data_IF_305812861756
#
_entry.id   IF_305812861756
#
_cell.length_a   1.000
_cell.length_b   1.000
_cell.length_c   1.000
_cell.angle_alpha   90.00
_cell.angle_beta   90.00
_cell.angle_gamma   90.00
#
_symmetry.space_group_name_H-M   'P 1'
#
loop_
_entity.id
_entity.type
_entity.pdbx_description
1 polymer ?
#
# COMPACT_ATOMS: atom_id res chain seq x y z
N UNK A 1 25.52 -12.91 -3.52
CA UNK A 1 24.32 -13.87 -3.34
C UNK A 1 23.29 -12.89 -4.12
N UNK A 2 22.45 -13.41 -5.16
CA UNK A 2 21.26 -13.08 -5.55
C UNK A 2 20.07 -13.16 -4.69
N UNK A 3 19.33 -12.49 -5.08
CA UNK A 3 17.89 -12.30 -4.13
C UNK A 3 17.36 -13.34 -4.12
N UNK A 4 17.08 -14.20 -5.50
CA UNK A 4 16.56 -15.71 -5.34
C UNK A 4 17.15 -17.08 -4.82
N UNK A 5 18.24 -16.57 -4.39
CA UNK A 5 19.69 -17.52 -3.81
C UNK A 5 19.62 -17.53 -2.19
N UNK A 6 18.97 -16.41 -2.25
CA UNK A 6 18.70 -16.04 -0.18
C UNK A 6 17.26 -16.55 0.05
N UNK A 7 16.24 -16.62 -1.17
CA UNK A 7 15.04 -16.69 -0.72
C UNK A 7 14.71 -17.63 -0.64
N UNK A 8 15.48 -18.83 -1.51
CA UNK A 8 15.73 -20.39 -1.34
C UNK A 8 16.66 -20.93 -0.20
N UNK A 9 17.45 -20.26 -0.11
CA UNK A 9 17.89 -20.61 1.41
C UNK A 9 17.44 -20.11 2.48
N UNK A 10 16.44 -19.58 2.56
CA UNK A 10 15.62 -18.88 3.61
C UNK A 10 14.56 -20.19 4.23
N UNK A 11 14.11 -20.42 2.43
CA UNK A 11 13.00 -20.93 2.34
C UNK A 11 12.97 -22.51 2.34
N UNK A 12 14.29 -22.88 3.17
CA UNK A 12 14.77 -24.21 3.68
C UNK A 12 15.19 -24.69 5.37
N UNK A 13 15.27 -23.14 5.47
CA UNK A 13 15.52 -23.01 7.15
C UNK A 13 13.91 -23.06 7.72
N UNK A 14 14.17 -23.30 9.47
CA UNK A 14 13.03 -23.26 10.45
C UNK A 14 12.73 -21.79 9.79
N UNK A 15 11.67 -20.98 10.15
CA UNK A 15 11.16 -19.22 9.69
C UNK A 15 10.72 -19.11 10.91
N UNK A 16 11.14 -17.75 11.72
CA UNK A 16 10.08 -17.21 12.33
C UNK A 16 10.04 -15.47 11.60
N UNK A 17 9.17 -15.08 11.92
CA UNK A 17 8.47 -13.98 11.31
C UNK A 17 7.21 -13.55 10.18
N UNK A 18 6.89 -12.83 9.66
CA UNK A 18 6.28 -12.43 8.68
C UNK A 18 6.67 -11.26 7.71
N UNK A 19 5.81 -11.44 6.54
CA UNK A 19 5.61 -10.29 5.52
C UNK A 19 4.21 -9.81 5.60
N UNK A 20 3.90 -8.91 5.99
CA UNK A 20 2.56 -8.18 5.81
C UNK A 20 2.75 -7.77 3.97
N UNK A 21 1.79 -7.33 3.56
CA UNK A 21 1.01 -6.73 2.08
C UNK A 21 0.52 -5.28 2.08
N UNK A 22 1.44 -4.12 2.22
CA UNK A 22 0.90 -3.31 2.07
C UNK A 22 0.23 -2.62 0.59
N UNK A 23 -0.36 -1.77 0.41
CA UNK A 23 -0.96 -1.37 -0.99
C UNK A 23 -0.78 0.51 -0.78
N UNK A 24 -0.05 0.87 -1.47
CA UNK A 24 0.10 2.36 -1.96
C UNK A 24 -0.08 2.55 -3.05
N UNK A 25 -0.98 4.09 -2.89
CA UNK A 25 -1.53 5.10 -4.02
C UNK A 25 -0.58 6.18 -3.56
N UNK A 26 -0.38 6.48 -5.28
CA UNK A 26 0.33 8.23 -5.30
C UNK A 26 -0.87 9.36 -5.48
N UNK A 27 -0.98 9.91 -4.85
CA UNK A 27 -1.88 11.76 -4.83
C UNK A 27 -1.86 11.96 -6.09
N UNK A 28 -0.56 12.33 -6.38
CA UNK A 28 0.02 13.02 -7.78
C UNK A 28 -0.16 12.11 -9.02
N UNK A 29 0.13 11.05 -9.32
CA UNK A 29 -0.28 10.58 -10.55
C UNK A 29 -0.96 9.15 -10.48
N UNK A 30 -1.80 8.83 -9.46
CA UNK A 30 -2.69 7.45 -9.57
C UNK A 30 -1.78 6.44 -9.56
N UNK A 31 -0.78 6.33 -9.66
CA UNK A 31 0.12 4.71 -9.66
C UNK A 31 0.03 4.30 -8.20
N UNK A 32 -0.38 2.72 -8.14
CA UNK A 32 -0.75 2.40 -7.03
C UNK A 32 0.43 0.75 -7.39
N UNK A 33 0.65 0.58 -6.36
CA UNK A 33 1.74 -0.31 -6.08
C UNK A 33 2.16 -1.06 -4.66
N UNK A 34 2.13 -2.30 -4.36
CA UNK A 34 2.32 -3.11 -3.49
C UNK A 34 3.37 -3.17 -2.90
N UNK A 35 3.74 -2.85 -1.11
CA UNK A 35 5.02 -3.17 -0.92
C UNK A 35 4.75 -4.62 0.01
N UNK A 36 5.84 -5.31 0.07
CA UNK A 36 5.87 -6.62 1.20
C UNK A 36 7.00 -5.92 2.59
N UNK A 37 6.22 -5.92 3.34
CA UNK A 37 6.97 -5.15 4.67
C UNK A 37 6.89 -6.20 5.84
N UNK A 38 8.22 -6.27 6.29
CA UNK A 38 8.59 -7.25 7.33
C UNK A 38 9.34 -8.23 7.52
N UNK A 39 10.10 -8.89 8.55
CA UNK A 39 11.27 -9.56 8.81
C UNK A 39 10.96 -10.98 8.97
N UNK A 40 11.74 -11.58 7.92
CA UNK A 40 12.00 -13.25 7.93
C UNK A 40 13.37 -13.35 8.42
N UNK A 41 13.24 -14.53 9.94
CA UNK A 41 14.34 -14.74 10.07
C UNK A 41 14.74 -16.44 9.99
N UNK A 42 15.61 -16.80 8.97
CA UNK A 42 15.45 -18.41 8.51
C UNK A 42 16.89 -19.13 10.06
N UNK A 43 16.46 -19.69 10.47
CA UNK A 43 17.59 -20.48 11.65
C UNK A 43 18.16 -21.66 11.32
N UNK A 44 19.22 -22.12 11.23
CA UNK A 44 19.64 -23.04 11.10
C UNK A 44 20.90 -23.57 12.21
N UNK A 45 21.01 -24.65 13.23
CA UNK A 45 21.44 -24.99 14.12
C UNK A 45 23.06 -25.20 13.28
N UNK A 46 24.14 -24.71 14.21
CA UNK A 46 25.73 -25.12 13.98
C UNK A 46 25.91 -23.65 12.67
N UNK A 47 24.64 -23.03 12.46
CA UNK A 47 24.79 -21.85 11.94
C UNK A 47 24.50 -20.61 11.69
N UNK A 48 24.82 -19.58 11.01
CA UNK A 48 24.54 -17.96 11.38
C UNK A 48 23.14 -17.89 11.28
N UNK A 49 22.24 -16.93 11.77
CA UNK A 49 20.91 -16.78 10.94
C UNK A 49 20.49 -15.85 9.95
N UNK A 50 19.77 -15.94 8.86
CA UNK A 50 19.49 -15.55 7.74
C UNK A 50 18.24 -14.39 7.97
N UNK A 51 18.66 -13.42 8.12
CA UNK A 51 17.88 -12.06 8.12
C UNK A 51 17.06 -11.73 6.59
N UNK A 52 16.05 -11.79 6.18
CA UNK A 52 15.52 -10.96 5.09
C UNK A 52 14.37 -9.76 5.74
N UNK A 53 14.93 -8.33 5.77
CA UNK A 53 14.06 -7.55 5.84
C UNK A 53 13.58 -7.07 4.71
N UNK A 54 12.35 -6.81 4.22
CA UNK A 54 11.97 -5.67 3.33
C UNK A 54 10.94 -5.09 3.88
N UNK A 55 11.16 -3.72 3.52
CA UNK A 55 10.23 -2.50 4.18
C UNK A 55 10.97 -2.00 5.54
N UNK A 56 11.04 -0.95 5.66
CA UNK A 56 11.15 -0.18 6.64
C UNK A 56 10.01 0.01 7.62
N UNK A 57 9.75 -0.88 8.83
CA UNK A 57 8.27 -0.97 9.50
C UNK A 57 8.36 0.59 10.15
N UNK A 58 7.48 1.31 9.34
CA UNK A 58 7.70 2.99 9.40
C UNK A 58 6.74 3.25 10.61
N UNK A 59 6.79 2.80 11.84
CA UNK A 59 6.02 3.56 13.05
C UNK A 59 7.43 4.11 14.01
N UNK A 60 7.33 5.78 14.26
CA UNK A 60 8.02 6.27 15.41
C UNK A 60 9.49 6.14 15.41
N UNK A 61 10.44 6.00 14.71
CA UNK A 61 12.11 6.57 14.54
C UNK A 61 11.97 7.79 14.66
N UNK A 62 12.48 8.76 16.00
CA UNK A 62 12.45 10.30 15.57
C UNK A 62 13.96 10.39 15.34
N UNK A 63 14.82 9.30 15.46
CA UNK A 63 15.90 9.33 15.14
C UNK A 63 16.60 8.93 14.06
N UNK A 64 15.91 8.30 13.05
CA UNK A 64 16.63 7.32 12.06
C UNK A 64 15.78 8.42 10.48
N UNK A 65 16.08 9.04 10.27
CA UNK A 65 15.82 10.25 9.28
C UNK A 65 15.48 9.53 8.32
N UNK A 66 13.68 9.47 8.32
CA UNK A 66 13.09 8.53 7.07
C UNK A 66 13.20 9.06 5.70
N UNK A 67 13.77 7.39 4.90
CA UNK A 67 13.07 7.74 3.76
C UNK A 67 11.32 8.09 3.43
N UNK A 68 10.99 9.39 3.08
CA UNK A 68 9.70 9.35 2.79
C UNK A 68 9.34 8.56 1.61
N UNK A 69 8.41 7.79 1.49
CA UNK A 69 7.78 6.74 0.43
C UNK A 69 7.75 7.96 -0.26
N UNK A 70 7.99 7.30 -1.54
CA UNK A 70 8.33 8.14 -2.78
C UNK A 70 7.63 7.78 -4.30
N UNK A 71 6.77 8.13 -5.16
CA UNK A 71 6.27 7.66 -6.04
C UNK A 71 7.42 6.70 -6.62
N UNK A 72 7.33 5.71 -6.83
CA UNK A 72 8.25 5.00 -7.91
C UNK A 72 8.26 5.95 -9.32
N UNK A 73 7.17 5.92 -9.60
CA UNK A 73 6.60 6.84 -11.18
C UNK A 73 6.96 8.35 -11.36
N UNK A 74 6.67 8.96 -10.46
CA UNK A 74 6.48 10.28 -10.23
C UNK A 74 7.74 11.27 -9.37
N UNK A 75 8.45 10.36 -8.63
CA UNK A 75 9.02 10.71 -7.02
C UNK A 75 8.64 11.54 -6.52
N UNK A 76 6.59 11.82 -6.27
CA UNK A 76 6.41 12.29 -5.28
C UNK A 76 5.80 12.09 -4.16
N UNK A 77 6.15 12.57 -2.80
CA UNK A 77 6.19 12.34 -1.91
C UNK A 77 4.69 12.02 -1.11
N UNK A 78 3.48 12.23 -1.93
CA UNK A 78 2.52 12.57 -1.59
C UNK A 78 1.67 10.49 -1.82
N UNK A 79 2.03 10.51 -1.29
CA UNK A 79 1.59 8.94 -1.05
C UNK A 79 0.90 8.35 0.35
N UNK A 80 0.25 7.46 0.11
CA UNK A 80 -0.52 6.60 1.46
C UNK A 80 -0.66 5.22 0.70
N UNK A 81 -1.10 4.58 2.05
CA UNK A 81 -1.38 3.32 2.14
C UNK A 81 -2.74 3.34 2.23
N UNK A 82 -3.21 2.43 1.66
CA UNK A 82 -4.60 2.11 0.70
C UNK A 82 -5.04 0.94 1.68
N UNK A 83 -6.16 0.71 2.76
CA UNK A 83 -6.78 -0.73 2.66
C UNK A 83 -7.92 -0.42 1.48
N UNK A 84 -8.10 -1.59 1.40
CA UNK A 84 -9.25 -2.37 0.98
C UNK A 84 -9.83 -2.61 1.55
N UNK A 85 -11.43 -1.97 1.74
CA UNK A 85 -12.64 -2.84 2.75
C UNK A 85 -12.36 -4.14 2.52
N UNK A 86 -12.12 -4.73 3.75
CA UNK A 86 -12.36 -6.39 3.98
C UNK A 86 -13.16 -6.78 2.93
N UNK A 87 -14.99 -6.59 3.01
CA UNK A 87 -16.19 -6.67 2.45
C UNK A 87 -16.30 -6.51 1.52
N UNK A 88 -15.57 -6.55 0.10
CA UNK A 88 -16.48 -6.79 -1.39
C UNK A 88 -16.35 -8.21 -1.79
N UNK A 89 -17.38 -8.64 -1.71
CA UNK A 89 -17.19 -9.78 -2.44
C UNK A 89 -16.73 -9.74 -4.06
N UNK A 90 -15.64 -10.81 -4.10
CA UNK A 90 -15.71 -10.49 -5.88
C UNK A 90 -16.83 -11.09 -6.79
N UNK A 91 -17.25 -10.32 -7.46
CA UNK A 91 -18.34 -10.20 -8.67
C UNK A 91 -19.25 -9.84 -7.92
N UNK A 92 -19.09 -7.83 -7.89
CA UNK A 92 -20.47 -7.18 -8.39
C UNK A 92 -20.24 -5.89 -9.55
N UNK A 93 -20.96 -5.85 -10.52
CA UNK A 93 -20.73 -4.60 -11.26
C UNK A 93 -20.18 -3.42 -10.00
N UNK A 94 -19.57 -1.98 -10.35
CA UNK A 94 -19.72 -1.40 -9.59
C UNK A 94 -20.72 -0.30 -10.13
N UNK A 95 -22.25 -0.61 -8.64
CA UNK A 95 -23.19 -0.09 -9.11
C UNK A 95 -23.26 1.44 -7.91
N UNK A 96 -23.43 2.53 -8.81
CA UNK A 96 -23.17 3.41 -8.01
C UNK A 96 -24.76 3.71 -7.61
N UNK A 97 -25.14 3.82 -6.63
CA UNK A 97 -26.62 4.12 -6.11
C UNK A 97 -27.37 5.73 -6.66
N UNK A 98 -26.17 6.59 -7.07
CA UNK A 98 -26.44 7.84 -7.73
C UNK A 98 -24.85 8.85 -7.74
N UNK A 99 -25.25 9.58 -9.32
CA UNK A 99 -24.15 10.92 -8.80
C UNK A 99 -24.72 11.71 -8.36
N UNK A 100 -24.21 12.26 -7.45
CA UNK A 100 -24.55 13.85 -7.30
C UNK A 100 -23.77 14.59 -7.73
N UNK A 101 -24.44 15.34 -8.97
CA UNK A 101 -23.78 16.60 -9.43
C UNK A 101 -23.10 17.59 -8.28
N UNK A 102 -22.05 17.57 -8.25
CA UNK A 102 -21.72 18.95 -6.36
C UNK A 102 -21.01 20.07 -7.22
N UNK A 103 -22.29 20.71 -7.76
CA UNK A 103 -21.94 22.53 -8.27
C UNK A 103 -21.14 23.40 -7.07
N UNK A 104 -20.18 24.21 -7.55
CA UNK A 104 -19.29 25.19 -6.20
C UNK A 104 -20.72 25.82 -6.57
N UNK A 105 -20.53 26.23 -5.36
CA UNK A 105 -21.42 27.74 -4.98
C UNK A 105 -20.94 29.07 -5.31
N UNK A 106 -21.22 28.86 -6.66
CA UNK A 106 -21.19 30.33 -7.58
C UNK A 106 -22.51 30.27 -8.38
N UNK A 107 -23.14 29.54 -8.59
CA UNK A 107 -24.30 29.20 -9.29
C UNK A 107 -25.68 29.08 -8.67
N UNK A 108 -25.54 29.38 -7.40
CA UNK A 108 -27.00 29.69 -6.44
C UNK A 108 -27.98 30.88 -7.35
N UNK A 109 -28.44 31.00 -8.87
CA UNK A 109 -29.62 31.56 -8.86
C UNK A 109 -29.97 30.72 -10.43
N UNK A 110 -31.07 30.01 -10.81
CA UNK A 110 -32.74 30.39 -10.49
C UNK A 110 -33.28 29.03 -10.10
N UNK A 111 -34.32 29.07 -9.10
CA UNK A 111 -35.21 27.99 -9.21
C UNK A 111 -36.27 28.59 -10.40
N UNK A 112 -36.46 28.12 -11.47
CA UNK A 112 -38.28 28.04 -11.56
C UNK A 112 -38.25 26.89 -12.41
N UNK A 113 -39.38 26.00 -11.86
CA UNK A 113 -40.22 25.01 -12.38
C UNK A 113 -40.21 24.50 -14.17
N UNK A 114 -40.26 23.40 -14.43
CA UNK A 114 -41.23 22.69 -15.27
C UNK A 114 -41.04 21.24 -15.29
N UNK A 115 -42.12 21.08 -14.72
CA UNK A 115 -42.55 19.11 -15.27
C UNK A 115 -44.21 19.42 -15.80
N UNK A 116 -44.47 19.11 -16.57
CA UNK A 116 -45.70 18.27 -16.42
C UNK A 116 -45.64 16.82 -16.45
#
# INVERSE_FOLDING_TARGET
MKLTEIVKEIGIRKKTGELSKKRVACAHCGTTWVEMVGLIVGHKEGSEDLCLRIGMESENCQTCRYRPLECPECGSKDVYEIMFAENISEEGPLSFKGIRKVTRSSDAKTRQNLYP
#
